data_IF_672954547521
#
_entry.id   IF_672954547521
#
_cell.length_a   1.000
_cell.length_b   1.000
_cell.length_c   1.000
_cell.angle_alpha   90.00
_cell.angle_beta   90.00
_cell.angle_gamma   90.00
#
_symmetry.space_group_name_H-M   'P 1'
#
loop_
_entity.id
_entity.type
_entity.pdbx_description
1 polymer ?
#
# COMPACT_ATOMS: atom_id res chain seq x y z
N UNK A 1 -3.62 -7.77 6.87
CA UNK A 1 -3.21 -6.02 6.74
C UNK A 1 -4.01 -5.35 7.49
N UNK A 2 -3.20 -4.72 8.97
CA UNK A 2 -4.28 -3.87 10.01
C UNK A 2 -4.35 -2.52 9.31
N UNK A 3 -3.37 -2.17 8.24
CA UNK A 3 -3.67 -0.65 8.06
C UNK A 3 -4.90 -0.56 6.71
N UNK A 4 -4.67 -2.09 6.09
CA UNK A 4 -6.10 -1.93 4.94
C UNK A 4 -7.44 -2.09 5.70
N UNK A 5 -6.98 -2.53 7.05
CA UNK A 5 -8.98 -2.70 7.82
C UNK A 5 -9.12 -1.65 8.17
N UNK A 6 -7.76 -0.87 8.77
CA UNK A 6 -8.38 0.84 9.26
C UNK A 6 -8.68 1.56 8.31
N UNK A 7 -8.21 1.78 7.03
CA UNK A 7 -8.88 2.37 6.01
C UNK A 7 -10.22 2.21 5.96
N UNK A 8 -10.87 0.85 5.48
CA UNK A 8 -11.93 0.20 5.09
C UNK A 8 -12.77 0.72 6.29
N UNK A 9 -12.74 0.71 6.89
CA UNK A 9 -13.36 0.76 8.77
C UNK A 9 -13.69 2.26 8.75
N UNK A 10 -13.03 3.13 8.39
CA UNK A 10 -12.98 4.33 8.58
C UNK A 10 -13.25 5.40 7.26
N UNK A 11 -13.62 4.78 6.52
CA UNK A 11 -14.35 4.89 5.33
C UNK A 11 -15.68 4.72 5.26
N UNK A 12 -16.53 5.60 5.46
CA UNK A 12 -17.83 5.88 5.32
C UNK A 12 -18.49 5.26 3.85
N UNK A 13 -17.99 5.00 2.73
CA UNK A 13 -18.33 4.55 1.35
C UNK A 13 -18.40 3.21 1.40
N UNK A 14 -19.73 2.46 0.70
CA UNK A 14 -19.56 1.49 0.40
C UNK A 14 -18.23 0.87 -0.59
N UNK A 15 -17.32 0.23 -0.16
CA UNK A 15 -16.22 -0.26 -1.08
C UNK A 15 -16.60 -1.34 -1.43
N UNK A 16 -16.24 -1.74 -2.84
CA UNK A 16 -15.72 -2.93 -3.27
C UNK A 16 -14.32 -3.97 -2.52
N UNK A 17 -14.35 -4.13 -2.00
CA UNK A 17 -12.36 -4.78 -1.42
C UNK A 17 -12.10 -5.90 -2.82
N UNK A 18 -10.65 -5.73 -3.19
CA UNK A 18 -10.09 -6.61 -3.72
C UNK A 18 -8.82 -6.80 -3.52
N UNK A 19 -8.06 -7.78 -3.74
CA UNK A 19 -6.77 -8.00 -2.83
C UNK A 19 -5.75 -8.77 -4.40
N UNK A 20 -4.68 -7.54 -4.11
CA UNK A 20 -3.97 -8.08 -5.72
C UNK A 20 -2.79 -8.86 -4.89
N UNK A 21 -2.25 -9.90 -5.09
CA UNK A 21 -0.92 -10.09 -4.55
C UNK A 21 0.28 -9.20 -5.16
N UNK A 22 1.05 -8.64 -4.74
CA UNK A 22 2.17 -7.67 -5.37
C UNK A 22 2.99 -8.50 -6.14
N UNK A 23 3.54 -8.26 -7.45
CA UNK A 23 3.94 -8.70 -8.31
C UNK A 23 5.40 -9.31 -7.96
N UNK A 24 6.22 -8.64 -6.92
CA UNK A 24 7.55 -8.10 -6.70
C UNK A 24 7.36 -9.10 -5.43
N UNK A 25 8.21 -9.66 -5.20
CA UNK A 25 8.77 -11.24 -4.03
C UNK A 25 9.16 -10.26 -3.12
N UNK A 26 9.57 -9.21 -2.65
CA UNK A 26 10.42 -8.48 -1.76
C UNK A 26 10.45 -7.64 -1.06
N UNK A 27 8.44 -6.55 -1.35
CA UNK A 27 7.85 -5.99 -0.25
C UNK A 27 6.58 -6.16 -0.58
N UNK A 28 6.16 -6.87 0.32
CA UNK A 28 4.83 -6.71 1.13
C UNK A 28 3.47 -7.06 0.13
N UNK A 29 2.27 -7.55 0.53
CA UNK A 29 1.08 -7.03 -0.35
C UNK A 29 0.32 -6.16 -0.33
N UNK A 30 0.50 -5.40 -1.76
CA UNK A 30 -0.49 -4.37 -2.40
C UNK A 30 -1.55 -4.91 -2.43
N UNK A 31 -2.61 -3.60 -1.98
CA UNK A 31 -4.31 -3.89 -1.52
C UNK A 31 -4.64 -2.68 -2.84
N UNK A 32 -5.37 -3.25 -3.40
CA UNK A 32 -6.26 -2.25 -4.23
C UNK A 32 -7.74 -2.44 -3.87
N UNK A 33 -8.27 -1.46 -3.56
CA UNK A 33 -9.71 -1.58 -2.97
C UNK A 33 -10.39 -0.83 -4.58
N UNK A 34 -11.11 -1.50 -4.76
CA UNK A 34 -12.26 -0.88 -5.56
C UNK A 34 -13.32 -0.18 -4.99
N UNK A 35 -13.90 1.14 -5.11
CA UNK A 35 -15.14 1.61 -4.35
C UNK A 35 -15.87 2.15 -5.77
N UNK A 36 -16.68 1.37 -5.56
CA UNK A 36 -17.97 1.85 -6.86
C UNK A 36 -18.85 3.04 -5.93
N UNK A 37 -18.72 4.18 -6.06
CA UNK A 37 -19.37 5.30 -6.14
C UNK A 37 -20.72 4.96 -6.91
N UNK A 38 -21.51 4.48 -6.73
CA UNK A 38 -22.81 4.34 -7.25
C UNK A 38 -23.79 5.85 -6.70
N UNK A 39 -23.55 7.26 -7.59
CA UNK A 39 -24.33 7.96 -7.53
C UNK A 39 -25.91 7.57 -8.29
N UNK A 40 -26.85 7.44 -7.25
CA UNK A 40 -28.14 6.73 -7.55
C UNK A 40 -29.33 7.55 -8.44
N UNK A 41 -28.96 8.57 -8.79
CA UNK A 41 -29.67 9.43 -9.99
C UNK A 41 -29.12 9.30 -11.27
N UNK A 42 -27.98 8.96 -11.52
CA UNK A 42 -27.60 9.34 -13.03
C UNK A 42 -26.92 8.00 -13.70
N UNK A 43 -27.30 6.60 -13.61
CA UNK A 43 -27.23 5.23 -14.04
C UNK A 43 -25.55 5.27 -15.00
N UNK A 44 -24.66 6.17 -14.65
CA UNK A 44 -23.26 5.93 -14.77
C UNK A 44 -22.45 5.09 -14.05
N UNK A 45 -22.53 4.31 -14.46
CA UNK A 45 -21.34 3.78 -13.03
C UNK A 45 -19.78 3.96 -13.51
N UNK A 46 -19.58 4.80 -12.29
CA UNK A 46 -18.23 5.82 -12.76
C UNK A 46 -17.55 4.80 -11.75
N UNK A 47 -16.39 4.27 -11.93
CA UNK A 47 -15.07 3.28 -11.11
C UNK A 47 -14.35 4.54 -10.40
N UNK A 48 -14.10 4.91 -8.88
CA UNK A 48 -13.00 4.77 -8.41
C UNK A 48 -12.01 3.68 -7.82
N UNK A 49 -10.89 4.29 -7.67
CA UNK A 49 -9.51 3.29 -7.29
C UNK A 49 -9.11 4.11 -6.14
N UNK A 50 -9.05 3.01 -4.90
CA UNK A 50 -7.84 3.68 -4.05
C UNK A 50 -7.27 2.33 -3.50
N UNK A 51 -5.84 2.97 -3.99
CA UNK A 51 -4.72 1.91 -3.40
C UNK A 51 -4.12 1.65 -2.76
N UNK A 52 -3.97 0.94 -1.89
CA UNK A 52 -3.70 0.62 -0.40
C UNK A 52 -2.47 0.28 0.14
N UNK A 53 -1.28 0.81 0.02
CA UNK A 53 -0.30 0.48 0.70
C UNK A 53 0.67 0.34 1.51
N UNK A 54 1.35 -0.41 2.22
CA UNK A 54 2.29 -0.90 3.36
C UNK A 54 3.29 0.35 3.62
N UNK A 55 4.06 0.45 2.31
CA UNK A 55 5.30 1.36 2.59
C UNK A 55 5.58 1.64 0.74
N UNK A 56 5.54 2.87 0.50
CA UNK A 56 6.37 3.56 -0.60
C UNK A 56 7.59 3.43 -0.54
N UNK A 57 8.79 2.66 -1.35
CA UNK A 57 10.27 3.51 -1.00
C UNK A 57 10.17 3.79 -2.01
N UNK A 58 11.00 3.36 -3.22
CA UNK A 58 10.98 3.97 -4.39
C UNK A 58 10.20 4.31 -5.89
N UNK A 59 9.20 4.00 -5.25
CA UNK A 59 8.01 4.39 -6.01
C UNK A 59 7.84 3.16 -7.39
N UNK A 60 8.67 2.64 -7.69
CA UNK A 60 8.62 1.97 -8.66
C UNK A 60 6.88 0.91 -9.00
N UNK A 61 7.27 0.34 -7.57
CA UNK A 61 6.07 -1.10 -7.82
C UNK A 61 4.68 -0.01 -8.33
N UNK A 62 4.43 0.97 -7.37
CA UNK A 62 3.55 2.12 -7.62
C UNK A 62 3.26 2.78 -9.23
N UNK A 63 4.06 3.12 -9.49
CA UNK A 63 4.22 3.38 -11.43
C UNK A 63 3.81 2.32 -12.16
N UNK A 64 4.00 1.17 -12.15
CA UNK A 64 4.02 -0.15 -12.59
C UNK A 64 3.13 -0.55 -12.31
N UNK A 65 2.02 -0.20 -10.93
CA UNK A 65 0.35 -0.69 -10.40
C UNK A 65 -0.23 0.32 -11.11
N UNK A 66 0.36 1.69 -11.30
CA UNK A 66 -0.97 2.61 -11.87
C UNK A 66 -0.87 3.08 -12.91
N UNK A 67 0.47 2.18 -14.29
CA UNK A 67 0.08 1.81 -15.70
C UNK A 67 -0.70 0.46 -15.75
N UNK A 68 -0.72 0.23 -14.57
CA UNK A 68 -1.67 -1.21 -15.51
C UNK A 68 -3.19 -0.53 -14.81
N UNK A 69 -3.29 0.10 -14.02
CA UNK A 69 -4.69 0.47 -13.56
C UNK A 69 -5.90 1.18 -14.70
N UNK A 70 -4.63 2.39 -15.09
CA UNK A 70 -4.67 3.55 -15.87
C UNK A 70 -5.68 2.66 -17.26
N UNK A 71 -5.01 1.78 -17.57
CA UNK A 71 -5.74 1.26 -19.03
C UNK A 71 -7.39 0.50 -18.97
N UNK A 72 -7.33 0.52 -17.91
CA UNK A 72 -9.17 -0.14 -17.03
C UNK A 72 -10.08 1.27 -17.20
N UNK A 73 -9.46 2.70 -17.42
CA UNK A 73 -9.82 3.87 -17.55
C UNK A 73 -10.72 4.22 -16.35
N UNK A 74 -10.61 4.18 -15.10
CA UNK A 74 -11.15 4.82 -14.13
C UNK A 74 -11.25 6.07 -13.91
N UNK A 75 -12.60 6.12 -13.50
CA UNK A 75 -13.11 7.84 -12.86
C UNK A 75 -11.61 8.87 -12.20
N UNK A 76 -11.50 8.22 -11.24
CA UNK A 76 -10.53 8.30 -10.61
C UNK A 76 -9.43 7.62 -9.86
N UNK A 77 -7.97 7.81 -9.62
CA UNK A 77 -7.26 6.42 -9.03
C UNK A 77 -6.78 8.03 -7.77
N UNK A 78 -6.58 7.20 -6.65
CA UNK A 78 -6.12 7.87 -5.39
C UNK A 78 -5.03 6.98 -4.87
N UNK A 79 -4.17 7.10 -4.29
CA UNK A 79 -2.88 6.15 -3.55
C UNK A 79 -2.93 6.53 -2.03
N UNK A 80 -3.09 5.73 -1.06
CA UNK A 80 -3.24 5.87 0.22
C UNK A 80 -1.42 5.09 0.62
N UNK A 81 -0.84 5.35 1.00
CA UNK A 81 0.35 4.67 2.19
C UNK A 81 0.38 4.87 3.69
N UNK A 82 0.80 3.75 4.40
CA UNK A 82 0.97 3.72 5.47
C UNK A 82 2.51 4.67 6.17
N UNK A 83 3.49 4.26 5.18
CA UNK A 83 4.53 4.63 5.45
C UNK A 83 5.55 5.04 3.61
N UNK A 84 6.34 6.36 4.20
CA UNK A 84 6.80 6.83 2.85
C UNK A 84 8.68 7.06 3.50
N UNK A 85 9.23 6.50 2.45
CA UNK A 85 10.68 6.27 3.05
C UNK A 85 11.26 7.42 1.93
N UNK A 86 11.97 8.59 3.19
CA UNK A 86 13.21 9.33 2.40
C UNK A 86 13.95 8.74 1.96
N UNK A 87 14.59 8.66 0.64
CA UNK A 87 15.43 7.49 0.22
C UNK A 87 16.03 8.68 -1.58
N UNK A 88 17.13 8.70 -1.01
CA UNK A 88 17.77 9.19 -2.59
C UNK A 88 17.20 8.44 -3.76
N UNK A 89 17.22 7.21 -3.54
CA UNK A 89 16.45 6.32 -4.71
C UNK A 89 14.95 6.33 -5.53
N UNK A 90 14.31 7.81 -4.40
CA UNK A 90 12.68 8.03 -5.35
C UNK A 90 12.96 8.29 -6.42
N UNK A 91 11.51 7.91 -7.41
CA UNK A 91 11.69 8.11 -8.58
C UNK A 91 10.49 9.61 -8.54
N UNK A 92 10.27 10.13 -7.45
CA UNK A 92 9.65 11.59 -7.34
C UNK A 92 8.03 11.00 -6.98
N UNK A 93 7.64 9.55 -6.76
CA UNK A 93 6.22 9.27 -6.48
C UNK A 93 6.41 9.43 -5.32
N UNK A 94 4.62 10.27 -5.12
CA UNK A 94 3.83 10.54 -3.84
C UNK A 94 2.68 10.14 -3.74
N UNK A 95 2.57 9.40 -2.69
CA UNK A 95 0.93 9.13 -2.49
C UNK A 95 0.26 10.20 -1.81
N UNK A 96 -1.05 10.07 -2.54
CA UNK A 96 -2.22 11.55 -2.22
C UNK A 96 -2.40 11.01 -0.38
N UNK A 97 -2.36 10.39 -0.05
CA UNK A 97 -2.66 10.00 1.25
C UNK A 97 -1.38 9.52 1.91
N UNK A 98 -0.34 10.15 2.84
CA UNK A 98 0.85 9.15 3.42
C UNK A 98 0.49 9.79 5.13
N UNK A 99 0.57 8.34 5.85
CA UNK A 99 0.42 8.30 6.94
C UNK A 99 1.70 9.08 8.07
N UNK A 100 2.76 8.26 7.47
CA UNK A 100 4.35 8.81 8.23
C UNK A 100 5.30 8.71 6.90
N UNK A 101 6.28 9.88 7.11
CA UNK A 101 7.12 9.71 6.28
C UNK A 101 8.63 9.49 7.25
N UNK A 102 9.34 8.38 6.77
CA UNK A 102 10.14 7.49 7.99
C UNK A 102 11.25 7.94 7.09
N UNK A 103 12.53 8.24 7.72
CA UNK A 103 14.29 7.46 7.50
C UNK A 103 14.18 6.40 6.34
N UNK A 104 14.85 5.86 5.46
CA UNK A 104 15.44 5.32 4.49
C UNK A 104 15.78 4.02 5.59
N UNK A 105 15.18 3.49 6.33
CA UNK A 105 16.08 1.98 6.95
C UNK A 105 14.29 0.81 7.00
N UNK A 106 15.26 -0.58 7.44
CA UNK A 106 14.42 -1.69 6.73
C UNK A 106 13.28 -1.74 8.21
N UNK A 107 11.68 -1.65 7.96
CA UNK A 107 10.99 -1.88 8.61
C UNK A 107 10.27 -3.24 9.00
N UNK A 108 9.85 -3.55 10.12
CA UNK A 108 9.16 -4.62 10.21
C UNK A 108 7.75 -4.41 11.00
N UNK A 109 7.13 -5.44 11.29
CA UNK A 109 5.96 -5.20 12.13
C UNK A 109 4.54 -4.31 11.59
N UNK A 110 3.62 -4.69 11.93
CA UNK A 110 2.36 -4.12 11.55
C UNK A 110 2.02 -5.05 10.46
N UNK A 111 1.95 -6.00 10.30
CA UNK A 111 1.82 -6.91 8.94
C UNK A 111 3.53 -6.29 7.88
N UNK A 112 4.21 -5.94 8.04
CA UNK A 112 5.32 -5.27 7.46
C UNK A 112 6.20 -6.69 8.04
N UNK A 113 6.83 -7.29 6.89
CA UNK A 113 7.88 -8.60 7.34
C UNK A 113 9.50 -8.15 6.55
N UNK A 114 10.12 -9.16 7.24
CA UNK A 114 11.46 -9.91 6.74
C UNK A 114 11.52 -11.31 6.49
N UNK A 115 11.51 -11.52 5.28
CA UNK A 115 11.15 -12.86 4.88
C UNK A 115 10.13 -13.52 5.63
N UNK A 116 9.28 -13.11 5.82
CA UNK A 116 7.82 -13.90 6.39
C UNK A 116 7.82 -13.70 7.90
N UNK A 117 8.57 -12.84 8.30
CA UNK A 117 9.30 -13.14 9.99
C UNK A 117 8.42 -11.27 10.18
N UNK A 118 7.90 -11.52 11.38
CA UNK A 118 7.78 -10.55 12.38
C UNK A 118 6.46 -9.63 11.78
N UNK A 119 5.51 -10.41 10.59
CA UNK A 119 3.94 -9.45 10.52
C UNK A 119 3.28 -9.01 11.96
N UNK A 120 3.62 -10.02 12.94
CA UNK A 120 2.52 -10.21 13.77
C UNK A 120 2.54 -9.51 15.09
N UNK A 121 3.72 -8.69 14.87
CA UNK A 121 4.49 -7.36 15.54
C UNK A 121 2.79 -6.02 15.49
N UNK A 122 2.92 -5.67 16.71
CA UNK A 122 1.71 -4.76 16.89
C UNK A 122 2.53 -3.16 16.65
N UNK A 123 4.23 -3.03 16.97
CA UNK A 123 4.73 -1.86 16.40
C UNK A 123 5.65 -1.95 15.28
N UNK A 124 5.69 -0.71 14.55
CA UNK A 124 6.98 -0.94 13.63
C UNK A 124 8.02 -0.77 14.49
N UNK A 125 8.89 -1.60 13.53
CA UNK A 125 10.37 -1.46 14.45
C UNK A 125 11.01 -1.46 13.44
N UNK A 126 12.73 -1.19 13.46
CA UNK A 126 13.75 -1.18 12.85
C UNK A 126 14.56 -2.33 13.21
N UNK A 127 14.73 -3.27 12.15
CA UNK A 127 15.33 -4.74 12.25
C UNK A 127 17.16 -4.81 12.47
N UNK A 128 17.37 -5.07 13.62
CA UNK A 128 18.64 -4.64 13.70
C UNK A 128 19.52 -5.80 13.23
N UNK A 129 20.83 -5.84 13.05
CA UNK A 129 21.68 -6.99 12.12
C UNK A 129 21.82 -7.97 12.65
N UNK A 130 21.50 -8.54 14.26
CA UNK A 130 21.30 -10.27 14.60
C UNK A 130 19.93 -10.53 13.83
N UNK A 131 18.73 -9.88 13.69
CA UNK A 131 17.61 -10.41 13.04
C UNK A 131 17.82 -10.33 11.91
N UNK A 132 18.71 -10.03 11.05
CA UNK A 132 18.81 -9.82 9.79
C UNK A 132 19.50 -10.87 9.60
N UNK A 133 20.69 -11.21 10.09
CA UNK A 133 21.65 -12.36 9.86
C UNK A 133 20.74 -13.89 9.94
N UNK A 134 20.04 -13.92 11.79
CA UNK A 134 18.99 -14.81 11.81
C UNK A 134 18.02 -15.34 11.36
N UNK A 135 17.44 -14.61 10.46
CA UNK A 135 16.04 -14.39 9.36
C UNK A 135 16.88 -14.24 8.13
N UNK A 136 17.62 -14.05 7.63
CA UNK A 136 18.60 -14.90 5.99
C UNK A 136 18.09 -15.64 5.14
N UNK A 137 17.67 -15.49 4.02
CA UNK A 137 17.34 -16.78 2.76
C UNK A 137 18.04 -16.80 2.16
#
# INVERSE_FOLDING_TARGET
MPFLHGVYIHTPVHAQLTIIPAIVPLLGVTTATKTRCCRLDCGVLTVNVLIVEDVVGTGRTMKALLGSIEKYKPNMIKVASLLVKRTPRSDGFRPDYAGFEIPNLFVVGYALDYNEYFRDLNHICVINEHGKEKYRV
#
